data_IF_450900978210
#
_entry.id   IF_450900978210
#
_cell.length_a   1.000
_cell.length_b   1.000
_cell.length_c   1.000
_cell.angle_alpha   90.00
_cell.angle_beta   90.00
_cell.angle_gamma   90.00
#
_symmetry.space_group_name_H-M   'P 1'
#
loop_
_entity.id
_entity.type
_entity.pdbx_description
1 polymer ?
#
# COMPACT_ATOMS: atom_id res chain seq x y z
N UNK A 1 -15.37 -3.28 -0.01
CA UNK A 1 -14.01 -2.99 -1.30
C UNK A 1 -13.39 -2.72 0.05
N UNK A 2 -12.02 -3.09 -0.58
CA UNK A 2 -10.33 -2.42 0.33
C UNK A 2 -10.23 -1.27 0.24
N UNK A 3 -10.78 -0.30 -0.40
CA UNK A 3 -10.79 1.00 -0.93
C UNK A 3 -11.91 1.60 -0.04
N UNK A 4 -13.12 0.99 0.67
CA UNK A 4 -14.09 1.33 1.62
C UNK A 4 -12.95 1.37 3.07
N UNK A 5 -12.61 0.37 3.36
CA UNK A 5 -11.75 0.10 4.76
C UNK A 5 -10.82 1.00 4.86
N UNK A 6 -9.80 1.56 3.56
CA UNK A 6 -8.88 1.94 3.80
C UNK A 6 -8.95 3.22 4.51
N UNK A 7 -10.04 4.14 5.02
CA UNK A 7 -10.62 5.27 6.03
C UNK A 7 -10.45 4.82 7.48
N UNK A 8 -10.60 3.81 7.71
CA UNK A 8 -10.81 3.49 8.98
C UNK A 8 -9.37 2.77 9.24
N UNK A 9 -8.49 1.91 7.75
CA UNK A 9 -7.17 1.61 8.55
C UNK A 9 -6.01 2.83 8.65
N UNK A 10 -6.46 3.63 7.88
CA UNK A 10 -5.78 4.97 7.95
C UNK A 10 -6.02 6.06 9.65
N UNK A 11 -7.21 5.88 9.93
CA UNK A 11 -7.91 6.77 11.14
C UNK A 11 -6.87 5.88 12.01
N UNK A 12 -6.85 4.66 12.27
CA UNK A 12 -6.31 3.67 13.69
C UNK A 12 -4.64 3.86 13.84
N UNK A 13 -4.15 4.25 12.76
CA UNK A 13 -2.58 4.50 12.79
C UNK A 13 -2.44 5.43 13.08
N UNK A 14 -1.96 5.78 14.75
CA UNK A 14 -1.30 6.84 15.71
C UNK A 14 0.00 7.13 15.48
N UNK A 15 0.61 6.24 14.59
CA UNK A 15 2.24 6.50 14.29
C UNK A 15 2.18 7.32 12.86
N UNK A 16 3.06 8.28 12.72
CA UNK A 16 3.42 9.35 11.91
C UNK A 16 3.67 8.60 10.62
N UNK A 17 3.07 8.65 9.92
CA UNK A 17 3.36 8.10 8.18
C UNK A 17 3.50 9.04 6.98
N UNK A 18 4.70 8.99 6.55
CA UNK A 18 5.18 9.76 5.44
C UNK A 18 4.63 9.95 3.86
N UNK A 19 3.96 8.57 4.04
CA UNK A 19 3.65 8.40 2.30
C UNK A 19 2.39 6.75 2.40
N UNK A 20 1.96 6.83 1.67
CA UNK A 20 1.39 5.78 1.69
C UNK A 20 0.76 5.38 0.04
N UNK A 21 1.51 4.00 -0.16
CA UNK A 21 1.36 3.40 -1.43
C UNK A 21 0.21 2.35 -1.96
N UNK A 22 -0.32 2.56 -3.10
CA UNK A 22 -1.25 1.52 -3.03
C UNK A 22 -2.06 1.36 -4.38
N UNK A 23 -2.36 0.76 -5.60
CA UNK A 23 -3.03 0.76 -6.37
C UNK A 23 -3.68 1.79 -6.92
N UNK A 24 -4.36 1.99 -8.14
CA UNK A 24 -5.55 2.32 -8.67
C UNK A 24 -6.58 1.96 -8.34
N UNK A 25 -7.00 0.99 -7.48
CA UNK A 25 -8.12 0.53 -7.01
C UNK A 25 -8.56 1.93 -6.03
N UNK A 26 -7.69 2.49 -5.07
CA UNK A 26 -7.59 3.33 -4.48
C UNK A 26 -7.57 4.80 -5.03
N UNK A 27 -7.53 5.10 -5.81
CA UNK A 27 -7.84 6.15 -6.48
C UNK A 27 -9.10 6.53 -6.71
N UNK A 28 -9.36 7.00 -5.43
CA UNK A 28 -10.82 7.49 -4.77
C UNK A 28 -10.63 8.68 -4.49
N UNK A 29 -11.36 9.24 -4.17
CA UNK A 29 -11.80 11.26 -3.67
C UNK A 29 -11.70 10.46 -1.95
N UNK A 30 -12.58 9.86 -1.29
CA UNK A 30 -12.30 8.97 0.03
C UNK A 30 -10.95 8.79 0.78
N UNK A 31 -10.29 8.31 -0.50
CA UNK A 31 -9.07 7.34 0.25
C UNK A 31 -7.49 8.97 0.76
N UNK A 32 -8.23 9.61 -1.05
CA UNK A 32 -7.08 10.74 -0.80
C UNK A 32 -8.27 12.02 -0.15
N UNK A 33 -9.05 11.86 0.65
CA UNK A 33 -9.51 12.73 1.89
C UNK A 33 -8.52 12.32 2.96
N UNK A 34 -8.69 11.13 2.94
CA UNK A 34 -8.14 10.54 4.58
C UNK A 34 -6.63 10.59 4.30
N UNK A 35 -5.88 10.93 3.75
CA UNK A 35 -4.24 10.70 3.48
C UNK A 35 -4.43 12.01 3.83
N UNK A 36 -4.61 13.55 3.03
CA UNK A 36 -4.80 14.55 3.10
C UNK A 36 -4.77 15.16 4.32
N UNK A 37 -6.01 14.33 5.13
CA UNK A 37 -6.62 14.85 6.59
C UNK A 37 -5.22 14.42 7.85
N UNK A 38 -4.68 13.21 7.20
CA UNK A 38 -3.24 12.98 7.90
C UNK A 38 -2.21 13.42 7.57
N UNK A 39 -2.05 14.27 6.58
CA UNK A 39 -1.11 14.96 5.70
C UNK A 39 0.29 13.62 5.44
N UNK A 40 -0.21 12.34 4.88
CA UNK A 40 -0.18 11.78 4.31
C UNK A 40 0.33 11.85 2.97
N UNK A 41 1.48 11.97 1.91
CA UNK A 41 1.88 11.53 0.40
C UNK A 41 1.03 10.49 -0.13
N UNK A 42 0.16 10.74 -1.13
CA UNK A 42 -0.72 9.80 -1.78
C UNK A 42 0.30 9.27 -2.78
N UNK A 43 0.85 7.91 -2.92
CA UNK A 43 1.74 7.36 -3.98
C UNK A 43 0.50 6.07 -4.52
N UNK A 44 -0.63 7.23 -5.17
CA UNK A 44 -1.74 6.25 -5.55
C UNK A 44 -1.39 6.50 -7.28
N UNK A 45 -1.39 5.49 -8.35
CA UNK A 45 -1.31 5.98 -9.50
C UNK A 45 -2.86 5.75 -9.79
N UNK A 46 -2.97 7.11 -10.97
CA UNK A 46 -4.39 7.34 -11.32
C UNK A 46 -4.73 6.13 -12.38
N UNK A 47 -6.25 5.75 -12.14
CA UNK A 47 -6.68 5.16 -13.13
C UNK A 47 -6.19 4.96 -14.88
N UNK A 48 -6.65 4.12 -15.77
CA UNK A 48 -6.30 4.86 -17.02
C UNK A 48 -7.49 5.45 -17.56
N UNK A 49 -7.05 6.42 -18.29
CA UNK A 49 -8.25 7.58 -18.42
C UNK A 49 -8.87 8.83 -17.72
N UNK A 50 -7.77 8.36 -16.52
CA UNK A 50 -8.62 10.01 -15.77
C UNK A 50 -8.40 10.96 -15.72
N UNK A 51 -10.01 10.77 -15.41
CA UNK A 51 -9.90 13.04 -15.56
C UNK A 51 -9.54 13.76 -14.31
N UNK A 52 -9.07 15.32 -14.48
CA UNK A 52 -8.60 15.59 -13.52
C UNK A 52 -9.79 16.09 -12.94
N UNK A 53 -9.19 16.52 -10.92
CA UNK A 53 -9.93 16.62 -10.15
C UNK A 53 -9.82 18.06 -10.06
N UNK A 54 -11.00 18.89 -8.90
CA UNK A 54 -10.58 20.31 -8.26
C UNK A 54 -8.90 20.63 -7.57
N UNK A 55 -8.88 21.73 -7.88
CA UNK A 55 -7.32 22.12 -7.60
C UNK A 55 -6.43 21.77 -6.41
N UNK A 56 -7.54 21.33 -5.45
CA UNK A 56 -6.74 20.91 -4.05
C UNK A 56 -6.47 19.14 -4.47
N UNK A 57 -6.86 18.44 -5.33
CA UNK A 57 -5.92 17.33 -5.61
C UNK A 57 -4.43 17.27 -6.48
N UNK A 58 -3.98 18.67 -6.07
CA UNK A 58 -2.68 19.09 -7.54
C UNK A 58 -2.13 18.02 -7.42
N UNK A 59 -1.79 17.30 -6.48
CA UNK A 59 -0.53 15.86 -5.92
C UNK A 59 -0.68 15.03 -7.19
N UNK A 60 -2.27 14.33 -7.35
CA UNK A 60 -3.09 13.60 -7.92
C UNK A 60 -3.36 13.94 -9.52
N UNK A 61 -3.37 15.56 -9.62
CA UNK A 61 -3.83 15.96 -11.01
C UNK A 61 -2.20 15.74 -11.74
N UNK A 62 -1.36 15.75 -11.11
CA UNK A 62 -0.15 15.78 -11.68
C UNK A 62 0.69 14.60 -12.37
N UNK A 63 0.26 13.45 -11.53
CA UNK A 63 -0.01 11.94 -11.92
C UNK A 63 -0.94 11.63 -12.97
N UNK A 64 -2.06 12.25 -13.41
CA UNK A 64 -2.81 12.32 -14.30
C UNK A 64 -2.05 13.14 -15.39
N UNK A 65 -1.70 14.45 -15.51
CA UNK A 65 -0.92 14.97 -16.48
C UNK A 65 0.43 13.97 -17.14
N UNK A 66 1.17 13.30 -16.20
CA UNK A 66 2.51 12.30 -16.41
C UNK A 66 1.35 11.20 -17.49
N UNK A 67 0.56 10.75 -16.79
CA UNK A 67 0.27 9.46 -17.28
C UNK A 67 -0.38 9.72 -18.57
N UNK A 68 -1.04 11.20 -18.98
CA UNK A 68 -1.79 11.37 -20.13
C UNK A 68 -0.42 11.90 -21.09
N UNK A 69 0.54 12.35 -20.74
CA UNK A 69 1.85 12.83 -21.58
C UNK A 69 2.65 11.79 -22.18
N UNK A 70 2.85 10.58 -21.20
CA UNK A 70 3.57 9.22 -21.72
C UNK A 70 2.71 8.50 -21.62
N UNK A 71 1.53 8.09 -22.15
CA UNK A 71 0.68 7.32 -22.18
C UNK A 71 0.34 5.86 -21.39
N UNK A 72 1.44 6.06 -20.04
CA UNK A 72 1.19 5.21 -19.05
C UNK A 72 1.83 5.57 -17.57
N UNK A 73 1.33 4.90 -16.41
CA UNK A 73 2.09 5.54 -15.28
C UNK A 73 3.93 4.92 -15.20
N UNK A 74 4.64 4.48 -15.84
CA UNK A 74 5.73 4.28 -15.94
C UNK A 74 6.60 5.34 -15.28
N UNK A 75 6.64 6.12 -16.10
CA UNK A 75 7.36 7.53 -15.15
C UNK A 75 7.17 8.22 -14.03
N UNK A 76 5.89 8.49 -13.65
CA UNK A 76 5.49 8.73 -12.74
C UNK A 76 5.99 7.66 -11.50
N UNK A 77 6.02 5.82 -12.07
CA UNK A 77 6.57 5.35 -10.60
C UNK A 77 7.99 4.99 -10.64
N UNK A 78 8.80 5.54 -11.94
CA UNK A 78 10.24 5.61 -11.63
C UNK A 78 10.88 7.06 -10.83
N UNK A 79 9.57 8.32 -10.94
CA UNK A 79 10.00 9.13 -10.76
C UNK A 79 9.42 9.35 -8.90
N UNK A 80 8.92 8.80 -8.60
CA UNK A 80 8.58 8.79 -7.12
C UNK A 80 9.00 7.58 -6.45
N UNK A 81 8.78 7.16 -4.99
CA UNK A 81 9.00 5.50 -4.10
C UNK A 81 7.85 5.19 -4.56
N UNK A 82 7.39 4.89 -5.32
CA UNK A 82 6.13 3.93 -5.43
C UNK A 82 6.21 2.48 -5.55
N UNK A 83 7.89 2.63 -6.77
CA UNK A 83 8.30 0.98 -6.31
C UNK A 83 8.17 0.25 -4.77
N UNK A 84 8.75 0.99 -3.72
CA UNK A 84 8.65 0.48 -2.14
C UNK A 84 7.37 -0.33 -2.00
N UNK A 85 6.33 -0.29 -2.36
CA UNK A 85 5.22 -0.95 -2.28
C UNK A 85 5.27 -2.67 -3.05
N UNK A 86 6.14 -3.09 -3.65
CA UNK A 86 6.95 -4.12 -3.63
C UNK A 86 6.60 -5.19 -2.57
N UNK A 87 7.84 -4.08 -1.81
CA UNK A 87 8.33 -4.99 -0.84
C UNK A 87 7.56 -5.02 0.14
N UNK A 88 6.37 -4.41 0.68
CA UNK A 88 5.26 -4.82 1.20
C UNK A 88 4.45 -5.62 0.59
N UNK A 89 4.20 -6.06 -0.56
CA UNK A 89 3.63 -7.30 -1.13
C UNK A 89 4.00 -8.66 -0.84
N UNK A 90 6.22 -8.42 -1.01
CA UNK A 90 6.52 -9.78 -0.78
C UNK A 90 6.49 -10.17 0.57
N UNK A 91 6.70 -9.10 1.45
CA UNK A 91 6.85 -9.47 2.85
C UNK A 91 5.24 -10.20 3.07
N UNK A 92 4.09 -9.17 2.51
CA UNK A 92 2.63 -9.84 2.89
C UNK A 92 2.88 -11.49 2.14
N UNK A 93 3.36 -12.23 1.23
CA UNK A 93 3.40 -13.23 0.63
C UNK A 93 4.00 -14.01 1.18
N UNK A 94 5.09 -13.72 1.84
CA UNK A 94 6.05 -14.14 2.83
C UNK A 94 5.36 -14.98 3.90
N UNK A 95 4.45 -13.99 4.87
CA UNK A 95 3.46 -14.34 5.68
C UNK A 95 2.57 -15.34 5.57
N UNK A 96 1.80 -15.52 4.19
CA UNK A 96 0.70 -16.03 3.43
C UNK A 96 1.19 -17.81 2.88
N UNK A 97 2.83 -17.68 2.92
CA UNK A 97 3.84 -18.99 2.59
C UNK A 97 4.28 -19.79 3.39
N UNK A 98 4.65 -19.10 4.84
CA UNK A 98 4.81 -19.29 5.90
C UNK A 98 4.37 -19.32 7.13
N UNK A 99 2.89 -18.93 6.97
CA UNK A 99 1.83 -19.14 8.32
C UNK A 99 0.71 -19.47 7.73
N UNK A 100 0.72 -19.74 6.55
CA UNK A 100 -0.75 -19.77 5.55
C UNK A 100 -1.55 -18.51 5.40
N UNK A 101 -2.54 -18.58 4.53
CA UNK A 101 -3.56 -17.21 4.26
C UNK A 101 -4.49 -16.69 5.16
N UNK A 102 -4.53 -17.51 5.97
CA UNK A 102 -5.73 -17.61 7.04
C UNK A 102 -5.45 -17.46 8.44
N UNK A 103 -6.14 -16.66 9.09
CA UNK A 103 -6.35 -16.64 11.14
C UNK A 103 -6.87 -18.11 11.15
N UNK A 104 -6.22 -18.03 12.22
CA UNK A 104 -7.41 -20.18 12.90
C UNK A 104 -7.82 -19.67 14.04
N UNK A 105 -8.10 -18.05 14.69
CA UNK A 105 -8.60 -17.92 15.91
C UNK A 105 -10.13 -16.93 15.41
N UNK A 106 -11.12 -17.42 16.30
CA UNK A 106 -12.46 -16.93 15.98
C UNK A 106 -12.99 -15.44 16.36
N UNK A 107 -12.67 -15.18 17.20
CA UNK A 107 -13.11 -14.02 18.06
C UNK A 107 -11.96 -12.93 17.85
N UNK A 108 -12.36 -11.41 17.46
CA UNK A 108 -11.55 -10.53 17.09
C UNK A 108 -10.04 -10.54 18.04
N UNK A 109 -10.00 -10.50 19.18
CA UNK A 109 -8.66 -9.91 20.08
C UNK A 109 -7.47 -11.68 19.73
N UNK A 110 -8.06 -12.66 19.70
CA UNK A 110 -7.69 -13.78 19.05
C UNK A 110 -6.59 -12.94 17.59
N UNK A 111 -7.82 -13.02 17.01
CA UNK A 111 -7.25 -12.45 15.83
C UNK A 111 -5.94 -11.59 15.29
N UNK A 112 -6.27 -10.73 16.44
CA UNK A 112 -4.88 -9.72 16.65
C UNK A 112 -3.74 -10.00 17.00
N UNK A 113 -3.87 -10.76 18.03
CA UNK A 113 -2.79 -11.56 18.93
C UNK A 113 -2.08 -12.70 17.83
N UNK A 114 -2.81 -13.41 16.53
CA UNK A 114 -2.52 -14.02 15.85
C UNK A 114 -1.68 -13.18 14.92
N UNK A 115 -2.10 -12.48 14.32
CA UNK A 115 -1.33 -11.68 13.36
C UNK A 115 -0.04 -11.07 13.73
N UNK A 116 -0.35 -10.54 15.22
CA UNK A 116 1.02 -9.80 15.60
C UNK A 116 1.93 -11.04 16.32
N UNK A 117 1.77 -12.10 16.18
CA UNK A 117 2.67 -13.43 16.86
C UNK A 117 3.09 -13.98 15.06
N UNK A 118 2.52 -13.95 14.49
CA UNK A 118 3.14 -14.61 13.07
C UNK A 118 3.93 -13.26 12.29
N UNK A 119 3.65 -11.94 12.54
CA UNK A 119 4.46 -10.76 12.15
C UNK A 119 6.04 -10.53 13.29
N UNK A 120 5.81 -11.08 14.87
CA UNK A 120 7.06 -11.14 15.14
C UNK A 120 7.79 -12.21 14.72
N UNK A 121 6.97 -13.59 14.57
CA UNK A 121 7.89 -14.82 13.71
C UNK A 121 8.48 -14.29 12.64
N UNK A 122 7.79 -13.78 11.44
CA UNK A 122 8.46 -13.23 10.37
C UNK A 122 9.84 -12.44 10.47
N UNK A 123 9.34 -11.24 11.49
CA UNK A 123 10.65 -10.76 11.69
C UNK A 123 11.99 -11.50 12.39
N UNK A 124 11.74 -12.37 13.40
CA UNK A 124 12.91 -12.98 13.70
C UNK A 124 13.56 -13.68 12.45
N UNK A 125 12.95 -14.40 11.76
CA UNK A 125 13.32 -14.79 10.71
C UNK A 125 14.16 -13.99 9.61
N UNK A 126 13.72 -13.22 9.37
CA UNK A 126 14.63 -12.06 8.56
C UNK A 126 15.58 -11.46 9.48
N UNK A 127 15.98 -11.72 10.93
CA UNK A 127 16.94 -11.00 11.10
C UNK A 127 18.01 -12.27 11.63
N UNK A 128 17.42 -13.74 11.47
CA UNK A 128 18.34 -14.76 11.15
C UNK A 128 18.39 -14.68 9.96
N UNK A 129 18.41 -14.73 9.09
CA UNK A 129 18.87 -14.48 7.88
C UNK A 129 17.47 -14.09 6.22
N UNK A 130 18.04 -14.23 5.15
CA UNK A 130 16.93 -13.80 4.20
C UNK A 130 17.49 -14.87 2.62
N UNK A 131 16.89 -15.54 2.27
CA UNK A 131 16.65 -16.46 1.55
C UNK A 131 17.83 -15.60 -0.03
N UNK A 132 18.28 -15.88 -0.37
CA UNK A 132 18.36 -15.28 -1.86
C UNK A 132 17.78 -15.77 -3.04
N UNK A 133 16.53 -15.00 -3.40
CA UNK A 133 16.00 -14.87 -4.75
C UNK A 133 16.60 -14.55 -6.05
N UNK A 134 16.41 -15.98 -6.64
CA UNK A 134 16.99 -15.51 -8.17
C UNK A 134 15.69 -15.87 -8.98
N UNK A 135 15.92 -14.77 -10.45
CA UNK A 135 15.15 -15.05 -11.34
C UNK A 135 15.10 -16.25 -12.26
N UNK A 136 14.50 -17.16 -12.67
CA UNK A 136 14.60 -17.85 -13.33
C UNK A 136 13.92 -17.70 -14.76
N UNK A 137 14.52 -17.79 -15.74
CA UNK A 137 14.20 -17.23 -17.09
C UNK A 137 13.30 -18.18 -17.43
#
# INVERSE_FOLDING_TARGET
>A
TDSEAFPGLIRQTHRKIRAASADGAYDTRLCHDELRRKKISALIPPRKGAGYWPGEYADRNRAVANQRMTGSNARWKWTTDYNRRSIAETAMYRVKQLFGGSLTLRDYDGQVAEAMALVRALNKMTKAGMPESVRIA
#
